data_IF_993597186080
#
_entry.id   IF_993597186080
#
_cell.length_a   1.000
_cell.length_b   1.000
_cell.length_c   1.000
_cell.angle_alpha   90.00
_cell.angle_beta   90.00
_cell.angle_gamma   90.00
#
_symmetry.space_group_name_H-M   'P 1'
#
loop_
_entity.id
_entity.type
_entity.pdbx_description
1 polymer ?
#
# COMPACT_ATOMS: atom_id res chain seq x y z
N UNK A 1 28.78 -11.16 37.93
CA UNK A 1 28.33 -11.58 36.20
C UNK A 1 27.05 -11.48 37.18
N UNK A 2 26.58 -11.40 37.58
CA UNK A 2 24.93 -11.40 38.50
C UNK A 2 24.15 -10.35 38.78
N UNK A 3 24.69 -9.11 38.23
CA UNK A 3 24.38 -7.73 38.46
C UNK A 3 23.60 -7.20 37.17
N UNK A 4 24.20 -7.92 36.08
CA UNK A 4 23.48 -7.50 34.73
C UNK A 4 22.38 -8.12 34.06
N UNK A 5 21.50 -9.16 34.69
CA UNK A 5 20.70 -9.71 34.29
C UNK A 5 19.24 -9.27 35.01
N UNK A 6 19.28 -8.82 36.13
CA UNK A 6 18.37 -8.16 37.21
C UNK A 6 17.97 -6.51 36.40
N UNK A 7 19.01 -6.11 36.02
CA UNK A 7 18.84 -4.65 35.19
C UNK A 7 17.82 -4.38 33.98
N UNK A 8 17.73 -5.79 33.23
CA UNK A 8 17.24 -5.96 32.06
C UNK A 8 15.58 -6.52 32.15
N UNK A 9 15.55 -6.81 33.57
CA UNK A 9 13.93 -7.53 34.19
C UNK A 9 12.96 -6.30 34.12
N UNK A 10 13.73 -5.10 34.95
CA UNK A 10 13.31 -4.26 35.65
C UNK A 10 12.15 -2.96 34.56
N UNK A 11 12.38 -3.54 33.39
CA UNK A 11 11.89 -2.43 32.20
C UNK A 11 10.62 -2.33 31.87
N UNK A 12 10.04 -3.08 32.80
CA UNK A 12 8.68 -3.86 32.13
C UNK A 12 7.04 -4.08 33.19
N UNK A 13 7.72 -3.29 34.33
CA UNK A 13 6.07 -2.93 34.98
C UNK A 13 5.17 -1.63 35.49
N UNK A 14 5.46 -0.95 34.69
CA UNK A 14 4.52 0.27 34.43
C UNK A 14 3.48 -0.09 33.41
N UNK A 15 2.10 0.07 33.51
CA UNK A 15 1.48 0.20 32.71
C UNK A 15 1.77 0.96 31.80
N UNK A 16 1.00 0.23 30.27
CA UNK A 16 1.52 0.78 29.21
C UNK A 16 0.51 2.28 29.19
N UNK A 17 1.84 3.22 28.36
CA UNK A 17 0.60 4.71 28.76
C UNK A 17 -0.25 5.15 27.40
N UNK A 18 -2.01 5.51 28.52
CA UNK A 18 -3.00 5.38 26.99
C UNK A 18 -2.56 6.15 26.21
N UNK A 19 -2.09 7.34 26.39
CA UNK A 19 -1.46 8.32 24.94
C UNK A 19 -1.33 7.30 24.02
N UNK A 20 -0.40 6.05 23.81
CA UNK A 20 -0.36 5.15 22.65
C UNK A 20 -1.13 5.07 21.74
N UNK A 21 -2.65 5.12 22.41
CA UNK A 21 -3.54 5.24 21.04
C UNK A 21 -3.71 6.48 20.67
N UNK A 22 -3.64 7.49 20.91
CA UNK A 22 -3.69 9.23 20.09
C UNK A 22 -2.59 9.22 19.25
N UNK A 23 -1.21 8.63 19.63
CA UNK A 23 0.09 8.65 19.09
C UNK A 23 -0.23 8.37 17.93
N UNK A 24 -0.81 6.54 17.92
CA UNK A 24 -1.20 5.67 16.85
C UNK A 24 -2.36 6.38 15.95
N UNK A 25 -3.52 7.15 16.47
CA UNK A 25 -4.67 7.87 15.85
C UNK A 25 -3.98 8.85 15.22
N UNK A 26 -3.01 9.46 15.55
CA UNK A 26 -2.40 11.00 14.81
C UNK A 26 -1.48 10.29 13.88
N UNK A 27 -0.86 9.09 13.73
CA UNK A 27 -0.24 8.62 12.86
C UNK A 27 -0.64 7.85 11.70
N UNK A 28 -2.29 7.15 12.07
CA UNK A 28 -2.68 6.49 11.36
C UNK A 28 -3.79 8.13 10.38
N UNK A 29 -3.96 8.79 10.83
CA UNK A 29 -4.24 10.27 9.68
C UNK A 29 -3.47 10.51 8.99
N UNK A 30 -2.29 10.57 9.36
CA UNK A 30 -0.86 10.99 8.54
C UNK A 30 -0.86 10.30 7.60
N UNK A 31 -1.06 8.79 7.58
CA UNK A 31 -0.72 7.66 6.85
C UNK A 31 -1.82 7.63 5.63
N UNK A 32 -3.58 8.10 6.14
CA UNK A 32 -4.52 8.06 5.37
C UNK A 32 -4.52 9.36 4.26
N UNK A 33 -4.17 10.52 4.96
CA UNK A 33 -3.96 11.80 4.19
C UNK A 33 -3.12 11.50 2.99
N UNK A 34 -1.94 10.50 3.02
CA UNK A 34 -1.05 10.21 2.52
C UNK A 34 -1.49 9.68 1.02
N UNK A 35 -2.72 8.45 1.50
CA UNK A 35 -3.19 7.69 0.19
C UNK A 35 -4.09 8.76 -0.39
N UNK A 36 -4.54 9.42 0.12
CA UNK A 36 -5.65 10.49 -0.16
C UNK A 36 -5.20 11.58 -1.39
N UNK A 37 -3.96 11.75 -1.06
CA UNK A 37 -3.20 12.37 -2.11
C UNK A 37 -2.56 11.64 -3.08
N UNK A 38 -1.96 10.50 -3.01
CA UNK A 38 -1.43 9.82 -3.70
C UNK A 38 -2.52 9.34 -5.08
N UNK A 39 -3.75 8.88 -4.39
CA UNK A 39 -5.21 8.65 -5.33
C UNK A 39 -5.79 9.78 -5.45
N UNK A 40 -6.01 10.79 -5.54
CA UNK A 40 -6.66 12.18 -5.00
C UNK A 40 -7.21 11.87 -6.72
N UNK A 41 -6.28 11.53 -8.11
CA UNK A 41 -6.77 11.65 -9.24
C UNK A 41 -7.50 10.50 -9.81
N UNK A 42 -7.09 9.43 -9.64
CA UNK A 42 -7.54 8.05 -9.55
C UNK A 42 -9.04 7.61 -9.87
N UNK A 43 -9.75 8.47 -9.17
CA UNK A 43 -11.08 8.10 -8.91
C UNK A 43 -11.96 9.14 -9.81
N UNK A 44 -11.17 9.87 -10.94
CA UNK A 44 -11.75 10.57 -11.96
C UNK A 44 -10.86 10.96 -12.99
N UNK A 45 -9.93 10.01 -13.64
CA UNK A 45 -9.03 9.40 -14.76
C UNK A 45 -9.94 9.86 -16.14
N UNK A 46 -11.37 9.14 -16.24
CA UNK A 46 -11.90 9.06 -17.40
C UNK A 46 -13.61 9.97 -17.03
N UNK A 47 -14.30 10.60 -17.96
CA UNK A 47 -13.76 11.75 -18.68
C UNK A 47 -12.83 12.82 -18.11
N UNK A 48 -12.77 12.97 -16.77
CA UNK A 48 -12.35 14.41 -15.99
C UNK A 48 -11.25 14.69 -16.03
N UNK A 49 -10.16 14.14 -16.14
CA UNK A 49 -8.71 14.66 -16.05
C UNK A 49 -8.64 14.39 -17.66
N UNK A 50 -9.09 13.68 -18.23
CA UNK A 50 -8.10 13.39 -19.37
C UNK A 50 -9.25 14.92 -20.55
N UNK A 51 -10.39 15.24 -20.35
CA UNK A 51 -10.86 16.63 -20.82
C UNK A 51 -10.61 17.41 -20.34
N UNK A 52 -10.58 17.88 -18.61
CA UNK A 52 -10.09 18.97 -18.19
C UNK A 52 -8.61 19.67 -18.70
N UNK A 53 -7.47 18.38 -18.81
CA UNK A 53 -6.12 18.66 -19.40
C UNK A 53 -5.86 18.49 -20.67
N UNK A 54 -6.95 18.14 -21.28
CA UNK A 54 -6.14 17.49 -22.84
C UNK A 54 -5.16 16.32 -22.92
N UNK A 55 -5.24 15.58 -22.03
CA UNK A 55 -4.09 14.60 -22.12
C UNK A 55 -4.49 13.17 -21.72
N UNK A 56 -4.02 12.15 -22.27
CA UNK A 56 -4.04 10.64 -22.81
C UNK A 56 -4.14 10.11 -21.32
N UNK A 57 -4.19 8.79 -21.02
CA UNK A 57 -3.74 8.19 -19.91
C UNK A 57 -2.33 7.96 -19.68
N UNK A 58 -1.53 7.88 -20.86
CA UNK A 58 0.17 8.27 -20.20
C UNK A 58 0.55 9.00 -19.50
N UNK A 59 0.38 10.50 -19.73
CA UNK A 59 0.99 11.46 -18.72
C UNK A 59 -0.15 10.91 -17.40
N UNK A 60 -0.97 10.73 -17.54
CA UNK A 60 -1.59 10.39 -16.04
C UNK A 60 -0.89 9.60 -15.05
N UNK A 61 -0.98 7.86 -15.98
CA UNK A 61 0.11 6.94 -15.35
C UNK A 61 1.00 7.85 -14.80
N UNK A 62 2.41 7.85 -15.50
CA UNK A 62 3.38 8.79 -14.80
C UNK A 62 3.14 9.45 -13.94
N UNK A 63 2.04 10.37 -14.12
CA UNK A 63 1.74 11.04 -12.47
C UNK A 63 1.76 9.99 -11.49
N UNK A 64 0.79 9.15 -11.67
CA UNK A 64 0.55 8.28 -10.28
C UNK A 64 1.60 7.15 -10.12
N UNK A 65 2.60 6.42 -11.13
CA UNK A 65 3.59 5.68 -10.86
C UNK A 65 5.14 7.04 -10.77
N UNK A 66 4.86 8.11 -10.15
CA UNK A 66 6.16 8.50 -9.87
C UNK A 66 6.53 8.58 -8.29
N UNK A 67 4.94 8.05 -7.62
CA UNK A 67 4.80 7.99 -5.89
C UNK A 67 5.79 6.46 -5.75
N UNK A 68 5.25 5.46 -6.12
CA UNK A 68 6.40 4.42 -5.95
C UNK A 68 7.71 4.35 -6.71
N UNK A 69 7.91 5.59 -7.96
CA UNK A 69 9.20 5.46 -8.52
C UNK A 69 9.88 6.27 -7.37
N UNK A 70 9.35 6.86 -6.44
CA UNK A 70 10.49 7.80 -5.97
C UNK A 70 10.64 7.59 -4.49
N UNK A 71 9.39 6.48 -3.85
CA UNK A 71 9.63 5.43 -2.32
C UNK A 71 10.74 4.80 -2.77
N UNK A 72 10.73 4.29 -3.86
CA UNK A 72 11.97 2.70 -4.11
C UNK A 72 13.45 3.35 -3.24
N UNK A 73 14.20 4.84 -3.93
CA UNK A 73 15.74 5.20 -3.64
C UNK A 73 15.21 5.95 -2.58
N UNK A 74 13.99 6.96 -1.75
CA UNK A 74 14.13 7.65 -0.80
C UNK A 74 13.78 6.92 0.16
N UNK A 75 12.95 5.74 0.33
CA UNK A 75 12.89 4.79 1.32
C UNK A 75 13.98 4.02 2.22
N UNK A 76 14.94 3.82 1.54
CA UNK A 76 16.65 3.67 2.32
C UNK A 76 16.90 4.88 3.06
N UNK A 77 17.26 5.69 2.65
CA UNK A 77 17.73 6.85 3.46
C UNK A 77 16.86 7.20 4.21
N UNK A 78 15.42 6.99 4.35
CA UNK A 78 14.40 8.06 5.44
C UNK A 78 14.24 6.92 6.71
N UNK A 79 14.30 5.68 6.21
CA UNK A 79 14.77 4.27 6.71
C UNK A 79 16.02 5.05 8.05
N UNK A 80 16.79 4.76 7.71
CA UNK A 80 18.47 5.19 8.15
C UNK A 80 17.92 6.52 9.12
N UNK A 81 17.21 7.68 8.41
CA UNK A 81 16.88 8.85 9.40
C UNK A 81 15.61 8.80 10.42
N UNK A 82 14.88 7.92 10.25
CA UNK A 82 14.06 7.35 11.25
C UNK A 82 14.94 6.84 12.42
N UNK A 83 15.80 5.71 11.79
CA UNK A 83 16.57 5.26 13.10
C UNK A 83 17.76 6.15 13.88
N UNK A 84 17.76 7.01 13.37
CA UNK A 84 19.09 8.33 13.82
C UNK A 84 17.96 9.35 14.56
N UNK A 85 16.98 10.05 13.97
CA UNK A 85 16.21 11.00 14.21
C UNK A 85 15.33 10.94 15.06
N UNK A 86 14.73 9.42 15.22
CA UNK A 86 13.38 9.24 15.60
C UNK A 86 11.86 9.45 14.09
N UNK A 87 11.11 8.53 15.06
CA UNK A 87 10.25 8.60 13.97
C UNK A 87 8.90 10.18 13.84
N UNK A 88 8.49 10.43 14.89
CA UNK A 88 8.13 11.85 15.15
C UNK A 88 8.72 12.77 14.07
N UNK A 89 9.94 13.20 14.29
CA UNK A 89 10.63 14.17 13.48
C UNK A 89 10.44 13.93 12.05
N UNK A 90 10.57 12.44 11.20
CA UNK A 90 10.88 12.05 10.33
C UNK A 90 9.38 12.29 9.52
N UNK A 91 8.53 11.42 10.40
CA UNK A 91 7.04 12.09 9.69
C UNK A 91 6.25 12.92 9.68
N UNK A 92 7.32 13.86 10.05
CA UNK A 92 6.42 15.41 10.40
C UNK A 92 7.19 15.96 9.15
N UNK A 93 8.12 15.66 8.85
CA UNK A 93 8.94 16.27 8.02
C UNK A 93 8.49 15.74 6.70
N UNK A 94 7.70 14.20 6.18
CA UNK A 94 7.15 14.08 5.60
C UNK A 94 5.82 14.16 4.86
N UNK A 95 5.02 14.52 6.42
CA UNK A 95 3.71 15.56 6.48
C UNK A 95 3.76 17.05 5.73
N UNK A 96 4.54 17.97 6.14
CA UNK A 96 4.75 19.19 6.00
C UNK A 96 5.02 19.07 4.37
N UNK A 97 6.21 17.92 3.84
CA UNK A 97 6.23 17.96 2.74
C UNK A 97 4.67 17.43 1.69
N UNK A 98 3.69 16.66 2.15
CA UNK A 98 2.75 16.44 1.60
C UNK A 98 1.57 17.77 1.81
N UNK A 99 2.00 18.42 2.51
CA UNK A 99 0.93 19.43 3.43
C UNK A 99 1.12 20.65 1.64
N UNK A 100 2.36 21.47 2.00
CA UNK A 100 3.47 22.02 0.81
C UNK A 100 2.39 22.11 -0.55
N UNK A 101 3.07 20.74 -0.80
CA UNK A 101 3.20 20.40 -2.59
C UNK A 101 1.66 20.26 -2.72
N UNK A 102 0.89 19.79 -1.42
CA UNK A 102 -0.55 19.54 -1.79
C UNK A 102 -1.59 21.28 -2.52
N UNK A 103 -1.06 21.77 -1.39
CA UNK A 103 -1.71 23.30 -1.49
C UNK A 103 -1.08 23.99 -2.83
N UNK A 104 0.64 24.05 -3.30
CA UNK A 104 0.77 24.28 -4.47
C UNK A 104 0.21 23.65 -5.82
N UNK A 105 -0.62 22.74 -5.66
CA UNK A 105 -1.12 22.05 -6.86
C UNK A 105 -2.28 23.31 -7.25
N UNK A 106 -2.88 23.83 -6.28
CA UNK A 106 -3.65 24.68 -6.49
C UNK A 106 -3.38 26.58 -7.71
N UNK A 107 -1.96 26.42 -7.75
CA UNK A 107 -1.29 27.10 -8.48
C UNK A 107 -0.67 26.33 -9.73
N UNK A 108 -1.48 25.01 -10.31
CA UNK A 108 -1.26 24.88 -11.89
C UNK A 108 -2.03 24.90 -12.70
N UNK A 109 -3.20 25.89 -11.92
CA UNK A 109 -3.88 26.53 -13.10
C UNK A 109 -4.66 25.19 -14.11
N UNK A 110 -4.45 25.53 -15.42
CA UNK A 110 -5.08 24.10 -16.24
C UNK A 110 -3.99 23.79 -17.19
N UNK A 111 -2.65 23.91 -16.17
CA UNK A 111 -1.35 23.36 -16.68
C UNK A 111 -1.11 22.05 -15.88
N UNK A 112 -1.61 20.55 -17.11
CA UNK A 112 -1.41 19.26 -16.35
C UNK A 112 0.49 19.28 -15.92
N UNK A 113 0.78 19.95 -16.76
CA UNK A 113 2.79 19.94 -16.35
C UNK A 113 2.85 20.13 -14.90
N UNK A 114 2.22 21.69 -14.25
CA UNK A 114 2.29 22.15 -12.94
C UNK A 114 1.91 21.04 -11.94
N UNK A 115 1.06 20.45 -12.07
CA UNK A 115 0.13 19.69 -11.58
C UNK A 115 1.19 18.78 -10.95
N UNK A 116 1.26 18.20 -12.47
CA UNK A 116 2.31 16.84 -12.37
C UNK A 116 3.44 17.20 -11.54
N UNK A 117 4.26 18.37 -11.56
CA UNK A 117 5.30 18.47 -10.65
C UNK A 117 4.68 18.79 -9.24
N UNK A 118 4.02 19.45 -9.07
CA UNK A 118 3.52 19.44 -7.44
C UNK A 118 2.90 18.10 -7.06
N UNK A 119 2.11 17.33 -7.57
CA UNK A 119 1.76 15.96 -7.13
C UNK A 119 2.70 14.67 -7.25
N UNK A 120 3.95 14.94 -8.17
CA UNK A 120 5.05 14.07 -7.84
C UNK A 120 5.98 14.70 -6.45
N UNK A 121 6.21 15.76 -6.03
CA UNK A 121 7.25 16.42 -5.55
C UNK A 121 6.14 15.76 -3.89
N UNK A 122 4.69 15.97 -3.90
CA UNK A 122 4.09 15.33 -2.72
C UNK A 122 4.58 14.07 -2.55
N UNK A 123 4.67 13.10 -3.38
CA UNK A 123 5.11 11.90 -3.42
C UNK A 123 6.28 11.69 -2.53
N UNK A 124 7.06 12.67 -2.74
CA UNK A 124 8.49 13.07 -1.53
C UNK A 124 8.41 12.27 0.08
N UNK A 125 7.25 12.74 0.51
CA UNK A 125 6.79 12.68 1.56
C UNK A 125 6.37 11.65 2.14
N UNK A 126 5.79 10.36 0.97
CA UNK A 126 5.31 8.92 1.65
C UNK A 126 6.23 8.61 2.18
N UNK A 127 7.54 7.81 1.47
CA UNK A 127 8.33 7.19 2.21
C UNK A 127 8.76 7.41 3.65
N UNK A 128 8.76 9.14 4.24
CA UNK A 128 9.03 9.59 5.41
C UNK A 128 8.08 9.16 6.02
N UNK A 129 6.84 9.15 5.84
CA UNK A 129 5.27 8.58 6.35
C UNK A 129 5.31 7.22 6.76
N UNK A 130 5.84 6.54 5.66
CA UNK A 130 5.95 4.99 5.80
C UNK A 130 6.89 4.11 6.59
N UNK A 131 8.02 4.62 6.61
CA UNK A 131 8.83 4.38 7.66
C UNK A 131 8.81 4.68 9.10
N UNK A 132 8.32 5.39 9.33
CA UNK A 132 8.19 5.76 11.06
C UNK A 132 7.36 4.70 11.40
N UNK A 133 6.13 4.03 10.61
CA UNK A 133 5.40 3.01 11.32
C UNK A 133 6.29 1.75 12.28
N UNK A 134 6.73 1.16 11.99
CA UNK A 134 7.64 -0.14 12.52
C UNK A 134 8.03 0.56 14.46
N UNK A 135 9.01 1.81 13.56
CA UNK A 135 9.18 2.60 14.95
C UNK A 135 8.70 3.08 16.10
N UNK A 136 7.56 3.65 15.80
CA UNK A 136 6.56 4.06 16.50
C UNK A 136 6.08 3.15 17.05
N UNK A 137 5.65 1.92 16.66
CA UNK A 137 5.06 0.01 17.06
C UNK A 137 6.26 -0.02 18.07
N UNK A 138 7.36 0.01 18.24
CA UNK A 138 8.47 -0.69 19.05
C UNK A 138 8.49 0.70 20.44
N UNK A 139 8.40 1.82 19.94
CA UNK A 139 8.36 2.75 20.80
C UNK A 139 7.56 2.87 21.80
N UNK A 140 6.15 2.82 21.42
CA UNK A 140 5.40 2.95 22.22
C UNK A 140 3.87 1.60 22.63
N UNK A 141 4.15 0.51 21.95
CA UNK A 141 3.77 -0.54 22.57
C UNK A 141 4.66 -1.82 22.82
N UNK A 142 4.10 -2.53 23.79
CA UNK A 142 4.75 -3.63 24.44
C UNK A 142 5.03 -4.88 22.76
N UNK A 143 6.15 -5.76 23.16
CA UNK A 143 6.29 -6.60 21.70
C UNK A 143 5.22 -7.65 21.67
N UNK A 144 4.32 -7.66 22.84
CA UNK A 144 2.75 -8.57 22.18
C UNK A 144 1.80 -7.72 21.68
N UNK A 145 1.83 -6.28 21.39
CA UNK A 145 1.08 -5.47 20.66
C UNK A 145 1.59 -4.95 19.57
N UNK A 146 2.88 -4.78 19.12
CA UNK A 146 3.59 -3.97 18.14
C UNK A 146 2.68 -4.81 16.74
N UNK A 147 2.31 -5.68 16.64
CA UNK A 147 1.57 -6.28 15.21
C UNK A 147 0.58 -5.45 15.20
N UNK A 148 -0.32 -5.67 16.35
CA UNK A 148 -2.07 -5.15 16.18
C UNK A 148 -1.39 -3.88 15.67
N UNK A 149 -0.50 -2.90 16.46
CA UNK A 149 -0.48 -1.52 16.32
C UNK A 149 0.11 -0.76 14.58
N UNK A 150 0.86 -1.63 14.22
CA UNK A 150 1.34 -1.89 12.53
C UNK A 150 -0.02 -1.91 11.75
N UNK A 151 -0.33 -2.81 12.38
CA UNK A 151 -1.87 -3.43 11.50
C UNK A 151 -2.76 -2.16 11.46
N UNK A 152 -3.33 -1.34 12.60
CA UNK A 152 -3.92 -0.65 12.51
C UNK A 152 -3.33 0.75 12.42
N UNK A 153 -2.66 1.14 11.70
CA UNK A 153 -2.04 2.33 11.25
C UNK A 153 -1.60 1.93 9.91
N UNK A 154 -1.48 0.91 9.51
CA UNK A 154 -1.73 0.48 8.03
C UNK A 154 -3.27 0.54 7.74
N UNK A 155 -4.08 0.27 8.48
CA UNK A 155 -5.68 0.47 8.04
C UNK A 155 -5.72 1.80 7.75
N UNK A 156 -5.31 2.79 8.23
CA UNK A 156 -5.35 4.19 7.86
C UNK A 156 -4.89 4.33 6.30
N UNK A 157 -4.05 3.48 5.53
CA UNK A 157 -3.37 4.04 4.45
C UNK A 157 -4.57 3.04 3.39
N UNK A 158 -5.56 2.08 4.25
CA UNK A 158 -6.37 1.51 3.26
C UNK A 158 -7.46 2.15 3.32
N UNK A 159 -8.26 3.03 4.27
CA UNK A 159 -8.97 3.92 4.74
C UNK A 159 -9.17 5.03 4.13
N UNK A 160 -7.36 5.83 3.52
CA UNK A 160 -7.17 6.58 2.46
C UNK A 160 -7.47 6.52 1.21
N UNK A 161 -7.59 5.41 0.80
CA UNK A 161 -7.92 4.82 -0.68
C UNK A 161 -8.93 4.85 -0.85
N UNK A 162 -10.05 4.44 -0.05
CA UNK A 162 -11.26 4.19 0.06
C UNK A 162 -12.02 5.88 -0.25
N UNK A 163 -11.29 6.36 0.41
CA UNK A 163 -11.97 7.62 0.90
C UNK A 163 -11.62 8.49 -0.45
N UNK A 164 -10.70 8.18 -1.29
CA UNK A 164 -9.97 9.17 -2.62
C UNK A 164 -10.86 8.45 -3.55
N UNK A 165 -11.22 7.10 -3.46
CA UNK A 165 -12.12 6.09 -4.81
C UNK A 165 -13.78 6.83 -4.48
N UNK A 166 -14.12 7.16 -3.39
CA UNK A 166 -15.54 7.99 -3.14
C UNK A 166 -15.61 9.23 -3.07
N UNK A 167 -14.61 9.71 -2.07
CA UNK A 167 -14.94 11.34 -2.07
C UNK A 167 -14.69 11.97 -3.73
N UNK A 168 -13.50 11.69 -4.33
CA UNK A 168 -13.11 12.83 -5.57
C UNK A 168 -14.17 12.51 -6.73
N UNK A 169 -15.06 11.74 -7.06
CA UNK A 169 -15.80 11.48 -8.12
C UNK A 169 -17.41 12.18 -7.64
N UNK A 170 -17.39 11.98 -6.23
CA UNK A 170 -18.33 12.78 -5.91
C UNK A 170 -18.49 14.42 -5.58
N UNK A 171 -16.74 15.26 -5.43
CA UNK A 171 -16.40 16.20 -5.94
C UNK A 171 -16.21 16.67 -6.85
N UNK A 172 -16.08 15.88 -7.92
CA UNK A 172 -15.65 16.14 -9.07
C UNK A 172 -16.58 14.81 -10.31
N UNK A 173 -17.96 15.69 -9.91
CA UNK A 173 -18.82 14.52 -11.10
C UNK A 173 -18.61 15.25 -12.31
N UNK A 174 -18.38 16.25 -12.88
CA UNK A 174 -18.12 17.36 -14.01
C UNK A 174 -16.57 16.82 -14.31
N UNK A 175 -16.10 17.33 -15.94
CA UNK A 175 -15.05 17.78 -16.59
C UNK A 175 -14.85 18.97 -16.28
N UNK A 176 -14.81 19.69 -15.02
CA UNK A 176 -14.75 21.14 -14.89
C UNK A 176 -13.58 21.39 -13.92
N UNK A 177 -12.99 22.46 -14.06
CA UNK A 177 -11.67 23.04 -14.04
C UNK A 177 -11.87 23.46 -12.24
N UNK A 178 -12.89 23.96 -11.74
CA UNK A 178 -13.15 24.88 -10.76
C UNK A 178 -13.71 23.54 -9.66
N UNK A 179 -14.28 22.22 -9.87
CA UNK A 179 -14.74 21.62 -9.40
C UNK A 179 -13.53 20.82 -8.36
N UNK A 180 -11.98 20.42 -10.20
CA UNK A 180 -11.15 20.08 -9.58
C UNK A 180 -10.33 20.95 -8.72
N UNK A 181 -10.60 21.99 -8.68
CA UNK A 181 -9.99 22.90 -7.80
C UNK A 181 -10.24 22.71 -6.12
N UNK A 182 -11.58 23.00 -5.85
CA UNK A 182 -12.25 22.59 -4.97
C UNK A 182 -11.95 21.57 -3.98
N UNK A 183 -12.12 20.22 -5.08
CA UNK A 183 -11.50 18.79 -4.63
C UNK A 183 -9.63 18.95 -3.77
N UNK A 184 -9.22 19.80 -4.62
CA UNK A 184 -7.98 20.21 -4.01
C UNK A 184 -7.49 21.26 -2.70
N UNK A 185 -8.43 21.88 -2.76
CA UNK A 185 -8.66 22.45 -1.55
C UNK A 185 -8.74 21.71 -0.46
N UNK A 186 -10.25 20.71 -0.49
CA UNK A 186 -10.37 20.23 0.40
C UNK A 186 -8.92 18.67 0.85
N UNK A 187 -8.96 18.24 -0.17
CA UNK A 187 -7.73 17.47 0.42
C UNK A 187 -6.98 17.45 0.67
N UNK A 188 -6.30 19.42 0.19
CA UNK A 188 -5.29 19.76 1.22
C UNK A 188 -5.40 20.67 2.95
N UNK A 189 -6.70 20.54 2.52
CA UNK A 189 -7.34 20.97 4.28
C UNK A 189 -7.57 19.61 4.74
N UNK A 190 -7.56 18.51 4.53
CA UNK A 190 -7.89 17.26 5.51
C UNK A 190 -6.25 16.70 5.60
N UNK A 191 -5.08 16.99 4.76
CA UNK A 191 -3.71 16.74 4.84
C UNK A 191 -3.42 17.62 5.87
N UNK A 192 -3.45 18.87 5.84
CA UNK A 192 -2.75 19.97 7.17
C UNK A 192 -3.27 19.45 8.52
N UNK A 193 -4.89 19.19 8.37
CA UNK A 193 -5.22 19.20 9.60
C UNK A 193 -4.71 17.53 10.64
N UNK A 194 -4.88 16.25 9.78
CA UNK A 194 -4.29 15.64 9.86
C UNK A 194 -3.04 15.81 10.43
N UNK A 195 -1.53 16.71 9.52
CA UNK A 195 -0.82 16.86 9.79
C UNK A 195 -0.30 17.21 11.21
N UNK A 196 -1.29 18.61 11.25
CA UNK A 196 -1.05 19.34 12.55
C UNK A 196 -1.56 18.48 14.06
N UNK A 197 -2.70 17.88 13.75
CA UNK A 197 -2.81 16.91 15.15
C UNK A 197 -2.00 15.93 15.11
N UNK A 198 -1.54 15.77 14.09
CA UNK A 198 0.38 14.89 14.10
C UNK A 198 1.05 15.20 14.90
N UNK A 199 1.30 16.23 15.15
CA UNK A 199 2.73 17.79 15.39
C UNK A 199 2.02 17.44 16.82
N UNK A 200 1.28 17.62 17.08
CA UNK A 200 0.50 18.43 18.55
C UNK A 200 0.59 16.74 19.38
N UNK A 201 -0.16 16.04 19.17
CA UNK A 201 -0.16 14.76 19.93
C UNK A 201 0.98 13.90 19.33
N UNK A 202 1.92 13.76 18.87
CA UNK A 202 2.62 12.39 18.55
C UNK A 202 4.16 13.10 19.62
N UNK A 203 4.94 11.93 19.83
CA UNK A 203 6.03 11.86 20.81
C UNK A 203 6.56 10.74 20.52
N UNK A 204 7.73 11.38 20.31
CA UNK A 204 9.01 10.33 20.23
C UNK A 204 8.65 9.01 21.15
N UNK A 205 8.76 9.10 22.57
CA UNK A 205 8.70 8.06 23.22
C UNK A 205 7.65 8.16 24.91
N UNK A 206 7.23 7.23 25.43
CA UNK A 206 6.82 7.54 26.76
C UNK A 206 7.20 8.67 27.58
N UNK A 207 6.94 9.24 28.23
CA UNK A 207 7.60 9.82 29.79
C UNK A 207 8.16 8.89 30.35
N UNK A 208 9.34 9.16 30.83
CA UNK A 208 10.12 8.00 31.50
C UNK A 208 10.82 7.61 31.11
N UNK A 209 10.97 6.47 29.30
CA UNK A 209 11.70 6.30 28.99
C UNK A 209 13.22 6.28 28.96
N UNK A 210 13.91 5.32 29.26
CA UNK A 210 15.31 5.39 29.12
C UNK A 210 15.45 4.79 27.87
N UNK A 211 16.44 5.40 26.86
CA UNK A 211 16.76 4.57 25.40
C UNK A 211 17.93 4.14 25.75
N UNK A 212 18.40 2.71 25.41
CA UNK A 212 19.05 1.85 25.41
C UNK A 212 19.80 1.96 24.06
N UNK A 213 21.38 2.12 23.64
CA UNK A 213 21.67 1.91 22.50
C UNK A 213 21.76 0.74 21.93
N UNK A 214 20.84 0.23 21.41
CA UNK A 214 20.94 -0.96 20.74
C UNK A 214 22.12 -1.15 19.76
N UNK A 215 22.70 -2.32 19.65
CA UNK A 215 24.21 -2.87 18.29
C UNK A 215 23.92 -3.51 17.25
N UNK A 216 23.41 -3.05 16.34
CA UNK A 216 22.72 -3.50 14.92
C UNK A 216 23.77 -4.20 13.90
N UNK A 217 23.84 -5.22 13.34
CA UNK A 217 24.04 -6.04 12.62
C UNK A 217 24.25 -4.89 11.61
N UNK A 218 25.19 -5.10 10.61
CA UNK A 218 25.29 -4.14 9.28
C UNK A 218 24.47 -4.93 8.29
N UNK A 219 23.31 -3.87 7.88
CA UNK A 219 22.12 -4.04 7.19
C UNK A 219 22.53 -4.95 6.22
N UNK A 220 23.84 -4.43 5.52
CA UNK A 220 24.59 -5.10 3.90
C UNK A 220 24.72 -6.61 4.37
N UNK A 221 25.14 -7.27 5.44
CA UNK A 221 25.50 -8.36 5.52
C UNK A 221 24.32 -9.74 5.88
N UNK A 222 22.63 -8.92 6.36
CA UNK A 222 21.52 -9.37 6.89
C UNK A 222 20.93 -9.36 5.42
N UNK A 223 20.75 -8.62 3.95
CA UNK A 223 20.61 -8.26 3.16
C UNK A 223 20.80 -10.02 2.15
N UNK A 224 22.74 -9.71 2.57
CA UNK A 224 23.09 -10.81 1.56
C UNK A 224 22.73 -12.51 1.95
N UNK A 225 22.33 -12.33 3.37
CA UNK A 225 21.74 -13.38 3.50
C UNK A 225 20.43 -14.11 3.43
N UNK A 226 19.39 -12.95 3.30
CA UNK A 226 17.90 -13.08 2.95
C UNK A 226 17.98 -13.68 1.57
N UNK A 227 18.86 -12.89 0.85
CA UNK A 227 18.69 -12.96 -0.62
C UNK A 227 19.20 -14.48 -0.89
N UNK A 228 19.89 -15.30 0.12
CA UNK A 228 20.29 -16.96 -0.53
C UNK A 228 18.89 -17.92 0.25
N UNK A 229 18.14 -17.04 1.08
CA UNK A 229 17.40 -17.93 1.43
C UNK A 229 15.89 -17.55 0.28
N UNK A 230 15.56 -19.22 -0.22
CA UNK A 230 14.60 -18.76 -1.41
C UNK A 230 13.07 -18.44 -1.22
N UNK A 231 12.59 -18.65 -0.10
CA UNK A 231 11.47 -18.56 0.44
C UNK A 231 11.36 -16.93 0.38
N UNK A 232 12.27 -16.44 0.89
CA UNK A 232 12.13 -14.47 0.47
C UNK A 232 12.72 -14.16 -1.00
N UNK A 233 13.02 -14.69 -1.71
CA UNK A 233 13.48 -14.53 -3.24
C UNK A 233 11.81 -15.11 -3.31
N UNK A 234 11.11 -15.63 -3.80
CA UNK A 234 9.60 -16.24 -3.84
C UNK A 234 9.03 -14.95 -3.52
N UNK A 235 8.65 -15.07 -2.12
CA UNK A 235 8.18 -14.46 -1.59
C UNK A 235 7.92 -12.84 -2.35
N UNK A 236 8.77 -12.13 -2.53
CA UNK A 236 9.46 -10.84 -3.10
C UNK A 236 9.29 -10.79 -4.40
N UNK A 237 8.53 -11.93 -5.43
CA UNK A 237 7.96 -12.07 -7.03
C UNK A 237 6.73 -11.99 -6.32
N UNK A 238 6.44 -12.99 -5.50
CA UNK A 238 4.94 -12.80 -5.38
C UNK A 238 4.36 -11.50 -4.89
N UNK A 239 4.74 -10.52 -4.20
CA UNK A 239 4.49 -9.55 -3.99
C UNK A 239 4.54 -8.12 -5.04
N UNK A 240 6.07 -8.85 -5.51
CA UNK A 240 5.82 -7.73 -7.05
C UNK A 240 4.76 -7.78 -8.25
N UNK A 241 4.25 -9.29 -8.00
CA UNK A 241 3.30 -9.18 -8.82
C UNK A 241 1.79 -9.40 -8.23
N UNK A 242 1.40 -9.39 -6.75
CA UNK A 242 0.30 -9.23 -6.61
C UNK A 242 -0.08 -8.29 -5.89
N UNK A 243 0.92 -7.39 -5.30
CA UNK A 243 0.60 -5.87 -4.60
C UNK A 243 1.27 -4.92 -6.06
N UNK A 244 1.53 -5.35 -7.09
CA UNK A 244 1.26 -4.72 -8.20
C UNK A 244 0.55 -4.78 -9.12
N UNK A 245 -0.35 -6.30 -8.92
CA UNK A 245 -1.59 -6.19 -10.26
C UNK A 245 -2.26 -5.28 -8.82
N UNK A 246 -2.73 -5.38 -7.63
CA UNK A 246 -3.52 -4.86 -6.79
C UNK A 246 -3.45 -3.17 -7.11
N UNK A 247 -1.98 -2.32 -6.95
CA UNK A 247 -1.54 -0.94 -6.96
C UNK A 247 -2.33 -0.60 -8.50
N UNK A 248 -1.89 -1.36 -9.66
CA UNK A 248 -2.44 -1.18 -10.76
C UNK A 248 -3.94 -0.65 -10.98
N UNK A 249 -4.73 -2.03 -10.19
CA UNK A 249 -6.30 -2.10 -9.90
C UNK A 249 -6.94 -0.72 -9.53
N UNK A 250 -6.17 -0.65 -8.07
CA UNK A 250 -6.76 0.12 -7.60
C UNK A 250 -6.64 2.24 -8.11
N UNK A 251 -5.67 1.40 -9.05
CA UNK A 251 -5.12 2.94 -10.10
C UNK A 251 -6.09 2.95 -11.39
N UNK A 252 -6.43 2.19 -11.83
CA UNK A 252 -7.16 2.06 -12.90
C UNK A 252 -8.26 1.93 -13.35
N UNK A 253 -9.35 1.34 -11.85
CA UNK A 253 -10.31 0.59 -11.52
C UNK A 253 -11.65 1.54 -12.19
N UNK A 254 -11.75 2.41 -11.96
CA UNK A 254 -12.22 3.63 -12.49
C UNK A 254 -12.17 3.40 -14.13
N UNK A 255 -10.80 3.95 -14.86
CA UNK A 255 -11.16 3.58 -15.93
C UNK A 255 -11.45 2.98 -16.75
N UNK A 256 -11.17 1.65 -16.00
CA UNK A 256 -11.66 0.14 -16.95
C UNK A 256 -12.83 0.23 -16.86
N UNK A 257 -13.81 0.17 -15.65
CA UNK A 257 -15.42 0.12 -15.69
C UNK A 257 -16.33 1.60 -16.58
N UNK A 258 -15.54 2.58 -16.72
CA UNK A 258 -15.64 3.74 -17.37
C UNK A 258 -15.67 3.06 -18.60
N UNK A 259 -14.65 2.67 -19.52
CA UNK A 259 -14.82 2.33 -20.66
C UNK A 259 -15.75 0.73 -20.93
N UNK A 260 -16.21 0.34 -19.49
CA UNK A 260 -17.28 -0.54 -19.95
C UNK A 260 -19.14 0.05 -19.37
N UNK A 261 -18.91 1.43 -20.16
CA UNK A 261 -20.20 2.23 -19.55
C UNK A 261 -21.04 2.62 -18.05
N UNK A 262 -19.70 2.43 -17.36
CA UNK A 262 -19.78 2.49 -15.48
C UNK A 262 -19.49 3.91 -15.69
N UNK A 263 -20.43 4.67 -15.00
CA UNK A 263 -20.40 5.75 -14.12
C UNK A 263 -18.70 5.89 -13.20
N UNK A 264 -18.15 7.20 -13.30
CA UNK A 264 -17.28 7.02 -12.87
C UNK A 264 -17.00 7.34 -11.17
N UNK A 265 -18.17 7.65 -10.45
CA UNK A 265 -19.10 7.20 -9.29
C UNK A 265 -19.21 5.70 -8.94
N UNK A 266 -19.77 4.88 -9.83
CA UNK A 266 -19.97 4.01 -9.11
C UNK A 266 -18.41 3.00 -9.64
N UNK A 267 -17.67 3.57 -10.61
CA UNK A 267 -16.33 2.65 -10.57
C UNK A 267 -15.97 3.38 -9.13
N UNK A 268 -15.77 4.37 -8.62
CA UNK A 268 -15.18 4.53 -7.49
C UNK A 268 -15.46 3.71 -6.14
N UNK A 269 -16.86 3.44 -6.35
CA UNK A 269 -17.81 2.76 -5.07
C UNK A 269 -17.42 1.10 -5.23
N UNK A 270 -17.04 0.79 -6.35
CA UNK A 270 -16.86 -0.44 -6.56
C UNK A 270 -14.88 -0.90 -5.88
N UNK A 271 -14.44 -0.07 -6.46
CA UNK A 271 -12.74 -0.07 -5.80
C UNK A 271 -13.04 0.32 -4.61
N UNK A 272 -14.00 1.11 -3.91
CA UNK A 272 -14.12 1.28 -1.97
C UNK A 272 -14.19 -0.29 -1.85
N UNK A 273 -15.19 -1.23 -2.67
CA UNK A 273 -16.09 -2.13 -2.24
C UNK A 273 -14.89 -3.20 -2.15
N UNK A 274 -14.14 -2.81 -2.97
CA UNK A 274 -12.86 -3.99 -3.44
C UNK A 274 -12.38 -3.69 -2.09
N UNK A 275 -11.34 -2.49 -2.14
CA UNK A 275 -10.92 -2.28 -0.44
C UNK A 275 -11.42 -3.08 0.74
N UNK A 276 -12.73 -2.40 1.09
CA UNK A 276 -12.84 -2.80 1.88
C UNK A 276 -13.78 -4.26 2.52
N UNK A 277 -13.97 -4.99 0.87
CA UNK A 277 -13.84 -6.76 1.17
C UNK A 277 -12.31 -6.97 1.74
N UNK A 278 -11.56 -6.49 1.03
CA UNK A 278 -9.42 -6.65 1.34
C UNK A 278 -9.66 -6.66 2.52
N UNK A 279 -10.13 -6.03 3.38
CA UNK A 279 -9.81 -5.64 5.13
C UNK A 279 -10.38 -7.03 5.48
N UNK A 280 -11.85 -7.52 5.42
CA UNK A 280 -12.02 -9.20 5.43
C UNK A 280 -11.43 -9.60 5.09
N UNK A 281 -11.23 -9.77 3.84
CA UNK A 281 -9.97 -10.92 3.64
C UNK A 281 -8.90 -11.18 4.40
N UNK A 282 -7.76 -9.60 4.84
CA UNK A 282 -6.56 -9.74 5.36
C UNK A 282 -7.26 -10.37 6.86
N UNK A 283 -8.40 -10.35 7.57
CA UNK A 283 -8.80 -10.74 8.95
C UNK A 283 -8.76 -11.99 8.83
N UNK A 284 -10.04 -12.69 7.95
CA UNK A 284 -10.28 -13.91 8.07
C UNK A 284 -9.15 -14.82 8.09
N UNK A 285 -8.53 -14.67 6.31
CA UNK A 285 -7.71 -15.68 5.83
C UNK A 285 -6.51 -15.58 6.51
N UNK A 286 -6.23 -14.37 7.60
CA UNK A 286 -4.97 -14.92 8.29
C UNK A 286 -5.72 -15.73 9.80
N UNK A 287 -6.50 -15.40 10.05
CA UNK A 287 -7.48 -16.14 11.36
C UNK A 287 -7.22 -17.70 10.93
N UNK A 288 -8.04 -17.87 9.53
CA UNK A 288 -7.91 -19.50 8.95
C UNK A 288 -6.21 -20.17 8.84
N UNK A 289 -5.83 -19.05 8.38
CA UNK A 289 -4.09 -19.51 8.29
C UNK A 289 -3.62 -19.74 9.50
N UNK A 290 -3.83 -19.10 9.98
CA UNK A 290 -3.10 -19.21 12.05
C UNK A 290 -3.54 -20.82 11.89
N UNK A 291 -5.07 -20.86 12.07
CA UNK A 291 -5.93 -21.50 12.81
C UNK A 291 -5.64 -23.41 12.47
N UNK A 292 -5.35 -23.62 10.88
CA UNK A 292 -5.10 -24.73 10.07
C UNK A 292 -3.80 -24.89 9.78
N UNK A 293 -2.92 -24.04 10.27
CA UNK A 293 -1.42 -23.68 9.61
C UNK A 293 -0.93 -24.01 8.24
N UNK A 294 -1.95 -23.58 7.40
CA UNK A 294 -1.36 -23.88 5.65
C UNK A 294 -1.39 -22.36 5.40
N UNK A 295 0.07 -21.84 5.48
CA UNK A 295 -0.16 -20.53 4.67
C UNK A 295 0.60 -20.50 3.46
N UNK A 296 1.36 -22.15 3.06
CA UNK A 296 1.24 -22.39 1.73
C UNK A 296 0.37 -22.08 0.88
N UNK A 297 -0.96 -23.18 1.09
CA UNK A 297 -1.81 -23.22 0.21
C UNK A 297 -3.11 -22.66 0.39
N UNK A 298 -2.82 -21.65 1.63
CA UNK A 298 -3.38 -20.00 0.96
C UNK A 298 -3.11 -19.65 0.08
N UNK A 299 -1.29 -19.41 0.22
CA UNK A 299 -1.35 -18.62 -1.34
C UNK A 299 -1.16 -19.03 -2.36
N UNK A 300 -1.19 -20.70 -2.25
CA UNK A 300 -1.20 -20.93 -3.84
C UNK A 300 -3.09 -21.07 -4.29
N UNK A 301 -4.09 -21.42 -2.95
CA UNK A 301 -5.43 -21.32 -3.73
C UNK A 301 -5.92 -19.59 -3.93
N UNK A 302 -5.41 -18.45 -3.48
CA UNK A 302 -5.78 -17.32 -3.32
C UNK A 302 -4.75 -16.76 -4.93
N UNK A 303 -4.20 -16.99 -4.65
CA UNK A 303 -3.29 -16.77 -6.31
C UNK A 303 -3.94 -17.25 -7.36
N UNK A 304 -4.20 -18.39 -7.42
CA UNK A 304 -5.22 -19.10 -8.35
C UNK A 304 -6.72 -18.04 -8.47
N UNK A 305 -7.82 -18.29 -7.21
CA UNK A 305 -8.72 -17.61 -7.68
C UNK A 305 -8.56 -16.20 -8.14
N UNK A 306 -7.74 -15.37 -8.03
CA UNK A 306 -7.37 -13.99 -8.34
C UNK A 306 -7.43 -14.00 -9.78
N UNK A 307 -6.73 -15.19 -10.16
CA UNK A 307 -6.30 -14.98 -11.83
C UNK A 307 -7.46 -15.15 -12.17
N UNK A 308 -8.49 -15.99 -11.80
CA UNK A 308 -9.33 -16.62 -12.55
C UNK A 308 -10.93 -14.95 -12.54
N UNK A 309 -10.33 -14.82 -10.83
CA UNK A 309 -11.35 -13.09 -11.29
C UNK A 309 -11.24 -12.24 -11.92
N UNK A 310 -9.88 -12.14 -12.11
CA UNK A 310 -9.00 -11.12 -13.47
C UNK A 310 -9.57 -11.65 -14.38
N UNK A 311 -9.77 -12.72 -15.23
CA UNK A 311 -10.25 -13.26 -16.01
C UNK A 311 -11.56 -12.88 -16.29
N UNK A 312 -12.60 -13.07 -15.42
CA UNK A 312 -14.29 -12.65 -15.51
C UNK A 312 -13.90 -11.08 -15.40
N UNK A 313 -13.30 -10.43 -14.47
CA UNK A 313 -13.53 -9.23 -15.02
C UNK A 313 -13.30 -8.21 -16.24
N UNK A 314 -12.15 -8.87 -16.91
CA UNK A 314 -12.34 -8.88 -18.14
C UNK A 314 -13.40 -8.78 -19.56
N UNK A 315 -14.12 -9.91 -18.87
CA UNK A 315 -15.54 -9.63 -19.83
C UNK A 315 -16.26 -8.57 -19.62
N UNK A 316 -17.38 -7.94 -20.66
CA UNK A 316 -18.16 -7.25 -20.74
C UNK A 316 -19.25 -7.84 -20.01
N UNK A 317 -19.52 -7.08 -19.11
CA UNK A 317 -21.01 -7.40 -17.85
C UNK A 317 -22.05 -6.46 -17.65
N UNK A 318 -22.80 -6.29 -16.32
CA UNK A 318 -23.16 -5.41 -15.95
C UNK A 318 -22.48 -4.74 -14.61
N UNK A 319 -23.13 -3.81 -14.15
CA UNK A 319 -23.03 -3.12 -12.56
C UNK A 319 -22.60 -4.28 -11.45
N UNK A 320 -23.65 -4.94 -11.41
CA UNK A 320 -23.87 -6.16 -10.06
C UNK A 320 -22.84 -7.16 -10.07
N UNK A 321 -22.31 -7.87 -11.34
CA UNK A 321 -21.36 -8.31 -11.85
C UNK A 321 -19.68 -7.74 -11.29
N UNK A 322 -19.89 -6.74 -12.00
CA UNK A 322 -18.26 -5.95 -11.44
C UNK A 322 -18.05 -5.79 -10.05
N UNK A 323 -19.04 -5.04 -9.53
CA UNK A 323 -19.15 -5.25 -7.88
C UNK A 323 -18.69 -6.40 -7.61
N UNK A 324 -19.46 -7.78 -7.86
CA UNK A 324 -19.49 -9.25 -6.54
C UNK A 324 -17.76 -9.59 -7.52
N UNK A 325 -17.22 -9.87 -8.46
CA UNK A 325 -16.10 -9.42 -9.03
C UNK A 325 -14.93 -8.94 -8.38
N UNK A 326 -15.34 -7.67 -8.17
CA UNK A 326 -14.67 -6.79 -7.56
C UNK A 326 -14.04 -6.67 -5.69
N UNK A 327 -15.06 -7.17 -5.36
CA UNK A 327 -15.35 -7.62 -3.95
C UNK A 327 -14.38 -9.13 -3.76
N UNK A 328 -14.79 -9.64 -4.44
CA UNK A 328 -13.85 -11.13 -4.57
C UNK A 328 -11.94 -10.92 -4.71
N UNK A 329 -12.48 -10.27 -5.73
CA UNK A 329 -10.82 -10.31 -5.94
C UNK A 329 -9.57 -9.50 -4.92
N UNK A 330 -10.67 -7.92 -4.24
CA UNK A 330 -10.39 -7.35 -2.88
C UNK A 330 -9.83 -8.59 -1.62
N UNK A 331 -10.97 -9.17 -1.51
CA UNK A 331 -11.10 -10.12 -0.86
C UNK A 331 -9.54 -11.34 -0.74
N UNK A 332 -9.53 -12.03 -2.01
CA UNK A 332 -8.55 -12.87 -2.14
C UNK A 332 -6.81 -12.01 -2.52
N UNK A 333 -6.69 -11.11 -3.18
CA UNK A 333 -5.71 -10.52 -3.70
C UNK A 333 -4.64 -9.80 -2.10
N UNK A 334 -5.95 -9.15 -1.26
CA UNK A 334 -5.25 -8.03 0.13
C UNK A 334 -4.96 -9.41 1.01
N UNK A 335 -5.21 -10.80 1.69
CA UNK A 335 -5.36 -11.66 2.12
C UNK A 335 -4.04 -12.32 1.78
N UNK A 336 -3.55 -11.89 0.44
CA UNK A 336 -2.08 -12.05 0.26
C UNK A 336 -0.73 -11.72 1.45
N UNK A 337 -0.63 -10.25 1.42
CA UNK A 337 0.43 -9.59 2.17
C UNK A 337 0.73 -10.20 3.72
N UNK A 338 -0.64 -10.18 4.54
CA UNK A 338 -0.47 -11.04 6.11
C UNK A 338 0.33 -12.37 5.62
N UNK A 339 -0.24 -13.19 5.22
CA UNK A 339 -0.11 -14.45 4.79
C UNK A 339 1.80 -14.62 4.34
N UNK A 340 1.95 -13.63 3.26
CA UNK A 340 3.30 -13.46 2.83
C UNK A 340 4.28 -13.22 3.74
N UNK A 341 4.01 -12.19 4.82
CA UNK A 341 4.40 -11.84 5.56
C UNK A 341 4.59 -12.26 6.69
N UNK A 342 3.76 -13.80 7.04
CA UNK A 342 4.07 -14.58 8.17
C UNK A 342 4.80 -15.15 7.74
N UNK A 343 4.60 -16.04 5.97
CA UNK A 343 5.83 -16.94 5.58
C UNK A 343 7.51 -16.23 5.75
N UNK A 344 7.23 -15.02 5.46
CA UNK A 344 8.53 -14.34 5.79
C UNK A 344 9.52 -14.41 6.82
N UNK A 345 8.91 -14.01 7.98
CA UNK A 345 9.18 -14.10 9.93
C UNK A 345 9.48 -15.40 9.96
N UNK A 346 8.07 -16.42 9.57
CA UNK A 346 9.09 -18.05 9.95
C UNK A 346 10.68 -18.50 9.44
N UNK A 347 10.71 -17.82 8.13
CA UNK A 347 11.52 -18.32 6.57
C UNK A 347 12.91 -17.75 7.79
N UNK A 348 12.66 -16.12 7.98
CA UNK A 348 13.88 -14.82 7.99
C UNK A 348 14.33 -15.32 9.74
N UNK A 349 13.12 -15.76 10.78
CA UNK A 349 13.63 -15.71 11.69
C UNK A 349 13.41 -14.45 12.25
N UNK A 350 13.09 -14.08 13.87
CA UNK A 350 12.51 -12.75 14.47
C UNK A 350 13.98 -11.71 14.54
N UNK A 351 14.67 -12.13 14.11
CA UNK A 351 16.50 -11.16 14.36
C UNK A 351 16.11 -10.57 13.01
N UNK A 352 15.97 -10.83 11.59
CA UNK A 352 16.11 -10.19 10.31
C UNK A 352 14.56 -10.17 9.57
N UNK A 353 13.61 -10.31 10.52
CA UNK A 353 12.02 -10.16 10.21
C UNK A 353 11.76 -8.62 9.50
N UNK A 354 12.33 -7.45 10.15
CA UNK A 354 11.97 -6.48 9.86
C UNK A 354 12.73 -5.97 8.21
N UNK A 355 14.14 -6.25 8.02
CA UNK A 355 14.51 -6.64 7.18
C UNK A 355 14.17 -6.95 5.96
N UNK A 356 13.74 -8.49 6.01
CA UNK A 356 13.17 -9.12 5.62
C UNK A 356 11.51 -8.79 4.61
N UNK A 357 11.12 -8.19 5.71
CA UNK A 357 9.85 -7.39 5.45
C UNK A 357 9.76 -6.53 4.45
N UNK A 358 10.71 -5.34 4.87
CA UNK A 358 11.28 -4.40 3.98
C UNK A 358 11.94 -4.39 2.90
N UNK A 359 12.82 -5.75 2.19
CA UNK A 359 12.66 -6.18 1.05
C UNK A 359 12.02 -6.10 -0.18
N UNK A 360 10.50 -7.51 0.81
CA UNK A 360 8.89 -7.83 0.88
C UNK A 360 8.92 -6.43 0.19
N UNK A 361 8.47 -5.86 0.78
CA UNK A 361 7.84 -3.94 0.28
C UNK A 361 8.35 -2.96 -0.76
N UNK A 362 9.61 -3.44 -0.59
CA UNK A 362 10.66 -2.50 -1.87
C UNK A 362 10.04 -2.97 -3.42
N UNK A 363 9.80 -4.48 -3.36
CA UNK A 363 9.54 -5.25 -4.19
C UNK A 363 8.74 -5.02 -5.08
N UNK A 364 7.12 -5.09 -3.66
CA UNK A 364 5.85 -4.24 -3.52
C UNK A 364 5.84 -3.95 -4.86
N UNK A 365 6.76 -1.77 -4.24
CA UNK A 365 6.70 -0.82 -5.14
C UNK A 365 7.36 -0.83 -6.54
N UNK A 366 7.56 -2.28 -6.50
CA UNK A 366 8.47 -2.03 -8.49
C UNK A 366 7.73 -2.63 -9.04
N UNK A 367 6.83 -3.60 -8.28
CA UNK A 367 5.09 -4.14 -8.88
C UNK A 367 4.23 -2.83 -8.81
N UNK A 368 4.13 -2.11 -8.25
CA UNK A 368 3.19 -1.04 -8.05
C UNK A 368 3.53 -0.58 -9.42
N UNK A 369 4.60 0.09 -9.30
CA UNK A 369 5.46 1.47 -10.82
C UNK A 369 5.09 0.37 -12.02
N UNK A 370 5.64 -1.00 -12.50
CA UNK A 370 5.82 -1.52 -13.04
C UNK A 370 3.80 -1.74 -13.72
N UNK A 371 3.20 -1.92 -12.52
CA UNK A 371 1.69 -2.39 -13.60
C UNK A 371 0.99 -0.79 -13.64
N UNK A 372 1.07 0.28 -12.82
CA UNK A 372 0.51 1.57 -12.88
C UNK A 372 1.06 2.04 -14.45
N UNK A 373 2.17 1.96 -14.66
CA UNK A 373 2.44 1.97 -16.35
C UNK A 373 2.41 0.74 -17.36
N UNK A 374 2.34 0.04 -16.90
CA UNK A 374 1.86 -1.08 -18.00
C UNK A 374 0.87 -1.26 -18.32
N UNK A 375 -0.20 -0.96 -17.81
CA UNK A 375 -1.57 -1.72 -17.57
C UNK A 375 -2.25 -0.42 -18.89
N UNK A 376 -2.26 0.74 -18.73
CA UNK A 376 -2.36 1.87 -19.84
C UNK A 376 -1.63 1.74 -21.39
N UNK A 377 -0.68 1.30 -21.14
CA UNK A 377 0.21 1.04 -22.17
C UNK A 377 -0.27 0.07 -23.30
N UNK A 378 -0.35 -1.62 -21.98
CA UNK A 378 -1.30 -2.35 -23.34
C UNK A 378 -2.50 -2.11 -24.04
N UNK A 379 -3.35 -1.44 -22.81
CA UNK A 379 -4.40 -0.71 -23.56
C UNK A 379 -4.38 -0.09 -24.89
N UNK A 380 -3.38 0.75 -24.85
CA UNK A 380 -3.12 1.48 -26.11
C UNK A 380 -2.53 0.82 -27.53
N UNK A 381 -1.82 -0.51 -27.01
CA UNK A 381 -1.46 -1.09 -27.93
C UNK A 381 -2.22 -2.09 -28.54
N UNK A 382 -3.67 -2.49 -28.21
CA UNK A 382 -4.79 -3.33 -28.21
C UNK A 382 -5.62 -2.45 -28.95
N UNK A 383 -6.04 -0.82 -28.89
CA UNK A 383 -6.50 -0.16 -29.43
C UNK A 383 -5.71 -0.12 -31.44
N UNK A 384 -4.46 0.23 -31.26
CA UNK A 384 -3.30 0.33 -32.05
C UNK A 384 -3.74 -1.11 -33.30
N UNK A 385 -3.64 -2.33 -32.42
CA UNK A 385 -3.51 -3.43 -33.29
C UNK A 385 -4.76 -3.78 -33.92
N UNK A 386 -5.99 -3.38 -33.52
CA UNK A 386 -7.29 -3.36 -33.91
C UNK A 386 -7.48 -4.93 -33.76
N UNK A 387 -7.30 -6.02 -32.82
CA UNK A 387 -7.72 -6.98 -32.33
C UNK A 387 -9.03 -6.88 -31.77
N UNK A 388 -9.82 -8.46 -32.39
CA UNK A 388 -11.08 -8.55 -32.10
C UNK A 388 -11.77 -8.61 -31.10
N UNK A 389 -10.86 -7.59 -30.19
CA UNK A 389 -11.79 -7.34 -29.10
C UNK A 389 -12.05 -6.50 -28.58
N UNK A 390 -12.88 -5.79 -28.98
CA UNK A 390 -13.58 -4.31 -28.66
C UNK A 390 -13.87 -3.76 -27.51
N UNK A 391 -13.20 -4.39 -26.43
CA UNK A 391 -13.13 -3.97 -25.04
C UNK A 391 -11.43 -3.18 -24.20
N UNK A 392 -11.70 -1.70 -24.28
CA UNK A 392 -10.76 -1.30 -23.54
C UNK A 392 -9.98 -2.21 -22.49
N UNK A 393 -8.93 -2.31 -21.91
CA UNK A 393 -8.46 -2.94 -20.81
C UNK A 393 -8.55 -4.40 -20.95
N UNK A 394 -9.25 -5.24 -22.00
CA UNK A 394 -9.50 -6.42 -22.06
C UNK A 394 -7.78 -7.16 -21.46
N UNK A 395 -6.83 -6.49 -22.43
CA UNK A 395 -4.90 -7.24 -22.66
C UNK A 395 -4.66 -6.90 -21.35
N UNK A 396 -4.95 -5.96 -20.86
CA UNK A 396 -3.81 -5.91 -19.56
C UNK A 396 -4.38 -6.34 -18.20
N UNK A 397 -6.12 -6.71 -18.61
CA UNK A 397 -6.88 -7.89 -17.35
C UNK A 397 -6.18 -9.17 -17.30
N UNK A 398 -6.12 -9.52 -18.89
CA UNK A 398 -5.56 -10.86 -19.25
C UNK A 398 -4.14 -11.01 -18.91
N UNK A 399 -3.36 -10.59 -18.94
CA UNK A 399 -1.74 -10.00 -18.52
C UNK A 399 -1.92 -10.45 -17.19
N UNK A 400 -2.35 -9.40 -16.31
CA UNK A 400 -2.59 -9.50 -15.13
C UNK A 400 -2.99 -10.78 -14.84
N UNK A 401 -4.01 -11.19 -14.85
CA UNK A 401 -4.69 -12.60 -14.83
C UNK A 401 -3.43 -13.73 -14.81
N UNK A 402 -2.75 -13.56 -16.08
CA UNK A 402 -1.78 -14.75 -16.14
C UNK A 402 -0.34 -14.50 -15.50
N UNK A 403 -0.27 -13.10 -15.35
CA UNK A 403 0.72 -13.22 -13.93
C UNK A 403 0.43 -13.80 -12.77
N UNK A 404 -0.69 -13.76 -12.32
CA UNK A 404 -1.50 -14.36 -11.30
C UNK A 404 -1.38 -15.77 -11.15
N UNK A 405 -1.02 -16.51 -12.50
CA UNK A 405 -1.03 -17.95 -12.49
C UNK A 405 0.71 -17.65 -12.65
N UNK A 406 1.55 -17.10 -12.76
CA UNK A 406 2.58 -17.28 -12.50
C UNK A 406 3.24 -17.05 -10.69
N UNK A 407 2.22 -16.28 -10.22
CA UNK A 407 2.39 -16.14 -9.13
C UNK A 407 2.00 -17.68 -8.09
N UNK A 408 0.68 -18.26 -8.99
CA UNK A 408 0.16 -19.44 -8.34
C UNK A 408 1.23 -20.49 -8.45
N UNK A 409 1.97 -20.44 -9.65
CA UNK A 409 3.44 -21.53 -9.50
C UNK A 409 4.61 -21.16 -8.68
N UNK A 410 4.74 -19.81 -8.45
CA UNK A 410 5.82 -19.77 -7.32
C UNK A 410 5.04 -20.02 -6.24
N UNK A 411 4.02 -20.25 -5.34
CA UNK A 411 3.34 -20.33 -4.51
C UNK A 411 3.81 -21.76 -4.34
N UNK A 412 3.43 -22.77 -5.28
CA UNK A 412 3.68 -24.46 -5.75
C UNK A 412 5.19 -24.56 -4.52
N UNK A 413 6.30 -23.09 -5.37
CA UNK A 413 7.41 -23.99 -5.08
C UNK A 413 8.10 -22.86 -3.74
N UNK A 414 7.05 -22.44 -3.03
CA UNK A 414 7.73 -22.32 -1.60
C UNK A 414 7.58 -23.66 -0.82
N UNK A 415 8.61 -23.63 0.05
CA UNK A 415 8.77 -24.56 1.39
C UNK A 415 7.86 -24.18 2.23
N UNK A 416 6.94 -25.14 2.44
CA UNK A 416 6.37 -25.19 4.06
C UNK A 416 6.85 -24.97 5.49
N UNK A 417 7.04 -23.51 5.87
CA UNK A 417 7.46 -23.35 7.36
C UNK A 417 6.82 -24.09 8.10
N UNK A 418 6.05 -24.28 8.42
CA UNK A 418 5.22 -25.14 9.51
C UNK A 418 5.00 -27.02 9.41
N UNK A 419 5.65 -27.72 8.33
CA UNK A 419 5.23 -29.22 8.36
C UNK A 419 6.90 -29.42 8.86
N UNK A 420 7.26 -29.07 9.62
CA UNK A 420 8.57 -29.34 10.57
C UNK A 420 8.36 -29.53 11.86
N UNK A 421 7.45 -28.87 12.14
CA UNK A 421 6.83 -28.50 13.65
C UNK A 421 6.05 -29.61 14.45
N UNK A 422 5.39 -30.31 13.29
CA UNK A 422 4.83 -31.27 13.80
C UNK A 422 5.44 -32.66 14.27
N UNK A 423 6.85 -32.54 14.37
CA UNK A 423 7.56 -34.39 14.59
C UNK A 423 8.45 -33.85 15.88
N UNK A 424 7.81 -32.90 16.27
CA UNK A 424 8.79 -32.60 18.02
C UNK A 424 8.36 -32.41 19.14
N UNK A 425 6.70 -33.01 19.01
CA UNK A 425 5.75 -33.01 20.02
C UNK A 425 5.20 -34.42 20.31
#
# INVERSE_FOLDING_TARGET
MANASLFTQQLSTSPPDKRRWIVLVGYMLISMSSQIVWLNFAGIVSPQMEEIFHVGLGPISLMSGLWPLLFIPISIPTGLMVDKWGFKRIVSIGGVIIVVFSWLRLLSGQSFAILFIFQSLAGIGQPFVYNGISKLAGNWFPKGEQALANGIATMGQIIGMILALVLVPIMVPNPIFSELQENIVVVSLIVTLSVLLFLVFAREYPKGTIVAASSQERITSQIQRLLKMRNIVLLMFLFLIGVGIFSGLVQWVEAILFSKGISSLDGGLIGAAMLVSGIFGMIIISYVSDRYSKLKQIVILNSLLTAILLFLFALRMNLLYYTIIAVAIGFTLLSLAPVGLQISLETAGKERAGTAAGMIWLMSQVGALFFILVMPVLDTLQLGLKILVSDQWFISLIFSGILMIVAFVIGLMLKDTRKNRVSFN
#
